data_IF_498022140119
#
_entry.id   IF_498022140119
#
_cell.length_a   1.000
_cell.length_b   1.000
_cell.length_c   1.000
_cell.angle_alpha   90.00
_cell.angle_beta   90.00
_cell.angle_gamma   90.00
#
_symmetry.space_group_name_H-M   'P 1'
#
loop_
_entity.id
_entity.type
_entity.pdbx_description
1 polymer ?
#
# COMPACT_ATOMS: atom_id res chain seq x y z
N UNK A 1 14.79 -61.01 -40.33
CA UNK A 1 14.64 -62.50 -39.61
C UNK A 1 15.17 -62.36 -38.24
N UNK A 2 14.96 -62.09 -37.22
CA UNK A 2 15.84 -62.53 -36.00
C UNK A 2 14.88 -62.33 -34.90
N UNK A 3 14.62 -63.31 -34.26
CA UNK A 3 13.57 -63.34 -33.02
C UNK A 3 14.81 -63.80 -31.83
N UNK A 4 14.12 -62.65 -30.74
CA UNK A 4 14.23 -62.96 -29.07
C UNK A 4 14.11 -62.12 -28.03
N UNK A 5 13.17 -62.56 -27.51
CA UNK A 5 12.53 -62.87 -26.33
C UNK A 5 12.76 -61.85 -25.08
N UNK A 6 11.37 -61.92 -24.38
CA UNK A 6 10.98 -60.77 -23.29
C UNK A 6 11.42 -61.76 -22.12
N UNK A 7 11.03 -61.99 -20.37
CA UNK A 7 11.04 -60.82 -19.52
C UNK A 7 11.96 -60.28 -18.78
N UNK A 8 12.11 -59.05 -17.75
CA UNK A 8 11.67 -59.54 -16.60
C UNK A 8 11.26 -58.37 -15.83
N UNK A 9 9.73 -58.75 -15.26
CA UNK A 9 9.55 -57.24 -14.40
C UNK A 9 10.29 -56.81 -13.20
N UNK A 10 10.59 -55.60 -12.75
CA UNK A 10 10.98 -55.34 -11.64
C UNK A 10 9.95 -54.41 -11.19
N UNK A 11 9.13 -55.08 -9.92
CA UNK A 11 8.30 -54.23 -9.31
C UNK A 11 8.94 -52.82 -8.18
N UNK A 12 9.02 -51.82 -8.80
CA UNK A 12 9.16 -50.30 -7.85
C UNK A 12 8.02 -49.77 -7.30
N UNK A 13 8.44 -49.92 -5.64
CA UNK A 13 7.46 -49.86 -4.49
C UNK A 13 6.82 -48.45 -5.03
N UNK A 14 5.34 -47.94 -4.88
CA UNK A 14 4.96 -47.11 -4.43
C UNK A 14 5.09 -46.83 -3.06
N UNK A 15 5.95 -45.82 -2.69
CA UNK A 15 5.81 -45.26 -1.28
C UNK A 15 4.97 -44.35 -1.41
N UNK A 16 3.38 -44.12 -0.92
CA UNK A 16 3.06 -43.00 -0.33
C UNK A 16 3.35 -42.58 1.08
N UNK A 17 4.17 -41.06 0.18
CA UNK A 17 4.05 -40.18 1.34
C UNK A 17 3.26 -39.28 1.48
N UNK A 18 2.59 -39.72 2.88
CA UNK A 18 1.53 -38.65 3.39
C UNK A 18 2.28 -37.62 3.56
N UNK A 19 1.60 -36.99 2.74
CA UNK A 19 2.48 -35.48 3.03
C UNK A 19 1.08 -34.49 4.00
N UNK A 20 1.79 -34.31 5.34
CA UNK A 20 1.42 -33.51 6.32
C UNK A 20 1.24 -31.73 5.34
N UNK A 21 -0.38 -31.90 5.10
CA UNK A 21 -0.83 -30.35 4.91
C UNK A 21 -1.05 -29.71 6.12
N UNK A 22 0.03 -29.22 6.08
CA UNK A 22 0.41 -27.69 6.72
C UNK A 22 -0.52 -27.06 6.71
N UNK A 23 -1.68 -26.78 7.79
CA UNK A 23 -3.16 -25.75 7.44
C UNK A 23 -1.81 -24.29 7.88
N UNK A 24 -1.48 -23.96 6.59
CA UNK A 24 -0.87 -22.18 7.20
C UNK A 24 -2.52 -21.31 6.98
N UNK A 25 -2.39 -21.34 8.79
CA UNK A 25 -3.28 -20.40 9.11
C UNK A 25 -2.74 -18.96 8.30
N UNK A 26 -3.57 -18.35 7.22
CA UNK A 26 -3.24 -17.31 6.47
C UNK A 26 -3.70 -16.32 7.84
N UNK A 27 -3.08 -15.63 8.40
CA UNK A 27 -3.73 -14.08 9.40
C UNK A 27 -4.57 -13.03 8.23
N UNK A 28 -5.76 -13.14 8.29
CA UNK A 28 -6.78 -12.34 7.97
C UNK A 28 -6.25 -10.63 7.70
N UNK A 29 -6.15 -10.45 6.62
CA UNK A 29 -5.81 -9.01 6.95
C UNK A 29 -6.66 -8.19 7.39
N UNK A 30 -7.07 -7.75 8.81
CA UNK A 30 -8.02 -6.78 9.54
C UNK A 30 -7.61 -5.49 9.00
N UNK A 31 -6.81 -5.09 8.43
CA UNK A 31 -6.75 -3.38 7.56
C UNK A 31 -7.96 -2.83 7.04
N UNK A 32 -8.16 -1.86 6.92
CA UNK A 32 -9.38 -0.88 6.38
C UNK A 32 -9.29 -1.51 5.11
N UNK A 33 -10.00 -1.91 4.74
CA UNK A 33 -10.57 -1.82 3.17
C UNK A 33 -10.01 -0.69 1.84
N UNK A 34 -9.44 -0.80 0.43
CA UNK A 34 -9.65 0.70 0.04
C UNK A 34 -10.86 1.39 0.11
N UNK A 35 -10.61 2.23 -0.03
CA UNK A 35 -12.11 3.68 0.07
C UNK A 35 -11.96 5.08 -0.04
N UNK A 36 -12.71 5.86 0.61
CA UNK A 36 -12.54 7.02 1.07
C UNK A 36 -12.35 7.84 -0.66
N UNK A 37 -11.90 9.10 -0.26
CA UNK A 37 -11.62 10.19 -1.20
C UNK A 37 -10.99 9.42 -2.35
N UNK A 38 -9.91 8.78 -2.13
CA UNK A 38 -9.13 8.22 -3.30
C UNK A 38 -8.96 6.46 -3.55
N UNK A 39 -10.04 6.00 -2.79
CA UNK A 39 -10.05 4.90 -3.12
C UNK A 39 -8.92 4.03 -2.70
N UNK A 40 -8.07 4.38 -1.95
CA UNK A 40 -6.74 3.73 -1.88
C UNK A 40 -7.06 2.92 -0.33
N UNK A 41 -6.02 1.82 0.11
CA UNK A 41 -6.55 1.32 1.25
C UNK A 41 -5.75 2.49 2.13
N UNK A 42 -6.42 2.73 3.21
CA UNK A 42 -5.84 3.01 4.58
C UNK A 42 -4.48 2.71 5.26
N UNK A 43 -3.69 3.72 5.34
CA UNK A 43 -2.31 3.33 6.18
C UNK A 43 -1.38 4.50 5.38
N UNK A 44 0.01 4.10 5.37
CA UNK A 44 0.95 4.68 5.51
C UNK A 44 1.06 3.97 3.94
N UNK A 45 1.50 5.38 3.04
CA UNK A 45 2.48 4.98 1.59
C UNK A 45 4.06 6.16 2.17
N UNK A 46 4.75 5.39 1.08
CA UNK A 46 6.11 5.90 1.41
C UNK A 46 6.39 6.72 -0.88
N UNK A 47 7.39 7.23 -0.57
CA UNK A 47 7.79 7.68 -2.67
C UNK A 47 8.86 6.35 -2.64
N UNK A 48 8.26 5.91 -3.57
CA UNK A 48 8.59 5.18 -4.56
C UNK A 48 10.36 4.97 -4.55
N UNK A 49 10.90 3.67 -4.49
CA UNK A 49 12.39 3.74 -3.86
C UNK A 49 12.90 3.82 -2.59
N UNK A 50 11.87 4.23 -1.72
CA UNK A 50 12.37 4.75 -0.19
C UNK A 50 11.53 3.15 0.54
N UNK A 51 12.49 2.86 1.19
CA UNK A 51 12.58 1.69 1.92
C UNK A 51 11.30 2.10 3.23
N UNK A 52 10.44 0.83 3.60
CA UNK A 52 9.35 0.78 4.25
C UNK A 52 9.52 1.04 5.66
N UNK A 53 10.38 0.19 6.29
CA UNK A 53 10.94 -0.03 7.63
C UNK A 53 12.42 1.48 8.20
N UNK A 54 12.33 1.92 7.49
CA UNK A 54 13.31 3.66 7.40
C UNK A 54 13.06 4.60 6.37
N UNK A 55 11.83 5.24 6.06
CA UNK A 55 11.11 6.21 5.48
C UNK A 55 11.98 7.18 5.91
N UNK A 56 12.30 8.39 5.24
CA UNK A 56 12.70 9.67 5.49
C UNK A 56 11.08 10.72 5.32
N UNK A 57 10.78 11.19 6.49
CA UNK A 57 10.09 11.72 6.65
C UNK A 57 9.68 12.69 5.21
N UNK A 58 9.85 13.26 4.39
CA UNK A 58 9.52 14.21 3.26
C UNK A 58 8.57 12.84 2.29
N UNK A 59 8.85 11.77 1.98
CA UNK A 59 9.23 10.64 1.57
C UNK A 59 6.91 10.01 2.31
N UNK A 60 7.41 10.44 3.21
CA UNK A 60 6.03 9.39 4.11
C UNK A 60 4.58 10.45 3.79
N UNK A 61 3.62 9.63 3.03
CA UNK A 61 2.07 10.19 3.22
C UNK A 61 1.06 9.17 4.10
N UNK A 62 0.54 9.46 4.63
CA UNK A 62 -0.71 8.83 5.54
C UNK A 62 -1.80 9.15 4.81
N UNK A 63 -2.52 7.98 4.99
CA UNK A 63 -3.93 8.47 4.41
C UNK A 63 -4.79 7.90 4.93
N UNK A 64 -5.67 8.48 5.64
CA UNK A 64 -7.00 7.94 6.74
C UNK A 64 -8.36 7.83 5.82
N UNK A 65 -8.65 7.93 4.61
CA UNK A 65 -9.55 8.41 3.68
C UNK A 65 -10.31 9.37 3.82
N UNK A 66 -9.92 10.32 4.44
CA UNK A 66 -10.08 11.82 4.14
C UNK A 66 -9.50 12.33 3.37
N UNK A 67 -7.78 12.48 3.81
CA UNK A 67 -6.90 13.44 2.41
C UNK A 67 -5.38 12.53 3.10
N UNK A 68 -4.70 13.38 2.69
CA UNK A 68 -3.09 12.73 2.41
C UNK A 68 -2.09 13.45 3.32
N UNK A 69 -2.24 13.03 4.23
CA UNK A 69 -1.07 13.84 5.75
C UNK A 69 0.26 13.56 5.56
N UNK A 70 1.33 14.66 5.86
CA UNK A 70 2.24 14.56 5.34
C UNK A 70 3.25 14.02 7.41
N UNK A 71 4.49 13.41 7.49
CA UNK A 71 5.23 13.93 8.61
C UNK A 71 5.09 14.94 9.32
N UNK A 72 4.54 16.04 9.08
CA UNK A 72 4.77 17.70 9.26
C UNK A 72 3.08 18.15 9.18
N UNK A 73 2.21 17.32 8.70
CA UNK A 73 0.82 18.18 9.09
C UNK A 73 -0.34 16.88 9.19
N UNK A 74 -1.39 17.45 9.94
CA UNK A 74 -2.58 16.14 10.42
C UNK A 74 -4.09 16.56 10.31
N UNK A 75 -5.00 15.66 9.94
CA UNK A 75 -6.09 15.88 10.28
C UNK A 75 -6.36 16.33 8.96
N UNK A 76 -5.80 15.93 7.70
CA UNK A 76 -5.94 16.81 6.40
C UNK A 76 -7.15 15.86 6.06
N UNK A 77 -8.03 17.38 5.14
CA UNK A 77 -9.20 16.77 4.45
C UNK A 77 -8.75 17.21 3.13
N UNK A 78 -9.34 16.36 2.01
CA UNK A 78 -9.58 16.87 0.67
C UNK A 78 -10.82 16.68 0.16
N UNK A 79 -10.83 17.79 -0.54
CA UNK A 79 -11.85 18.31 -1.14
C UNK A 79 -11.79 18.18 -2.64
N UNK A 80 -12.56 17.33 -3.68
CA UNK A 80 -12.57 16.94 -5.11
C UNK A 80 -13.21 17.94 -5.54
N UNK A 81 -12.18 18.77 -6.40
CA UNK A 81 -12.87 20.39 -7.30
C UNK A 81 -12.88 19.37 -8.62
N UNK A 82 -12.45 18.69 -9.47
CA UNK A 82 -12.63 17.54 -10.44
C UNK A 82 -11.89 16.00 -10.51
N UNK A 83 -13.05 15.76 -11.08
CA UNK A 83 -12.11 13.91 -11.37
C UNK A 83 -12.68 13.21 -12.43
N UNK A 84 -11.75 13.04 -13.15
CA UNK A 84 -11.50 12.36 -14.52
C UNK A 84 -11.41 10.93 -14.69
N UNK A 85 -12.09 10.32 -15.59
CA UNK A 85 -11.89 8.95 -15.78
C UNK A 85 -10.45 8.38 -15.49
N UNK A 86 -10.31 7.40 -15.06
CA UNK A 86 -9.45 6.38 -14.84
C UNK A 86 -8.58 7.15 -13.26
N UNK A 87 -9.36 7.65 -12.67
CA UNK A 87 -8.78 7.72 -11.03
C UNK A 87 -7.60 8.90 -10.93
N UNK A 88 -7.91 10.04 -11.80
CA UNK A 88 -7.32 11.23 -11.31
C UNK A 88 -7.95 12.46 -10.80
N UNK A 89 -7.81 13.09 -9.73
CA UNK A 89 -8.36 14.04 -9.04
C UNK A 89 -7.66 15.24 -8.85
N UNK A 90 -8.10 16.56 -9.26
CA UNK A 90 -7.87 17.68 -8.87
C UNK A 90 -8.61 18.20 -7.94
N UNK A 91 -7.88 17.74 -6.40
CA UNK A 91 -8.48 18.70 -5.10
C UNK A 91 -8.06 19.64 -4.02
N UNK A 92 -8.14 20.34 -3.40
CA UNK A 92 -8.04 21.49 -2.66
C UNK A 92 -7.49 20.59 -1.48
N UNK A 93 -6.38 20.58 -0.96
CA UNK A 93 -6.30 19.86 0.77
C UNK A 93 -6.28 20.88 1.66
N UNK A 94 -7.32 20.45 2.68
CA UNK A 94 -6.73 21.47 3.83
C UNK A 94 -6.09 20.66 4.95
N UNK A 95 -5.07 20.79 5.76
CA UNK A 95 -4.46 20.34 6.29
C UNK A 95 -3.77 21.05 7.90
N UNK A 96 -3.99 20.72 8.99
CA UNK A 96 -2.88 21.36 10.41
C UNK A 96 -1.79 21.25 10.02
N UNK A 97 -1.08 22.68 10.12
CA UNK A 97 0.28 22.52 9.20
C UNK A 97 1.40 21.79 10.76
N UNK A 98 1.08 21.18 11.10
CA UNK A 98 2.08 20.37 12.63
C UNK A 98 1.35 19.32 12.43
N UNK A 99 2.65 18.32 12.65
CA UNK A 99 2.73 16.81 13.11
C UNK A 99 2.20 16.69 14.81
N UNK A 100 2.33 18.01 15.71
CA UNK A 100 1.97 17.39 16.84
C UNK A 100 1.87 18.95 17.26
N UNK A 101 0.71 19.36 18.19
CA UNK A 101 0.59 21.13 18.89
C UNK A 101 -0.05 22.00 18.34
N UNK A 102 -0.69 23.04 19.05
CA UNK A 102 -1.06 23.70 18.13
C UNK A 102 -0.52 24.71 16.86
N UNK A 103 -1.58 24.83 15.29
CA UNK A 103 -0.98 25.09 14.85
C UNK A 103 -1.69 25.33 13.27
N UNK A 104 -1.87 26.23 12.57
CA UNK A 104 -3.18 27.20 11.76
C UNK A 104 -3.25 25.77 10.54
N UNK A 105 -4.67 26.04 9.50
CA UNK A 105 -4.94 25.19 8.81
C UNK A 105 -4.48 25.86 7.27
N UNK A 106 -3.77 25.15 6.62
CA UNK A 106 -3.47 25.33 5.33
C UNK A 106 -3.96 24.69 4.33
N UNK A 107 -3.96 25.23 3.13
CA UNK A 107 -4.84 24.54 2.24
C UNK A 107 -3.58 24.66 0.89
N UNK A 108 -3.37 23.27 0.28
CA UNK A 108 -2.77 23.41 -0.83
C UNK A 108 -3.50 22.49 -1.92
N UNK A 109 -3.90 22.98 -2.91
CA UNK A 109 -4.12 22.58 -4.49
C UNK A 109 -3.28 21.67 -5.10
N UNK A 110 -3.75 20.10 -5.42
CA UNK A 110 -2.86 18.81 -5.93
C UNK A 110 -3.22 18.10 -6.70
N UNK A 111 -2.62 17.55 -7.76
CA UNK A 111 -3.14 16.23 -8.35
C UNK A 111 -3.24 15.00 -8.06
N UNK A 112 -4.06 14.47 -7.71
CA UNK A 112 -3.98 12.99 -7.26
C UNK A 112 -4.04 11.66 -8.21
N UNK A 113 -2.98 10.77 -8.87
CA UNK A 113 -3.73 9.78 -9.71
C UNK A 113 -3.11 8.46 -9.16
N UNK A 114 -4.93 7.94 -9.17
CA UNK A 114 -4.65 6.64 -8.30
C UNK A 114 -4.36 5.54 -9.43
N UNK A 115 -3.54 4.87 -9.16
CA UNK A 115 -2.99 3.79 -10.32
C UNK A 115 -4.17 2.26 -9.70
N UNK A 116 -3.88 2.48 -8.86
CA UNK A 116 -4.59 0.97 -7.89
C UNK A 116 -5.06 1.32 -6.37
N UNK A 117 -5.49 0.71 -5.72
CA UNK A 117 -5.54 0.70 -4.47
C UNK A 117 -4.18 0.82 -3.48
N UNK A 118 -2.90 0.37 -3.93
CA UNK A 118 -1.66 0.33 -2.86
C UNK A 118 -0.98 1.73 -4.22
N UNK A 119 -1.23 2.12 -4.93
CA UNK A 119 -0.21 3.18 -5.84
C UNK A 119 -1.08 4.64 -6.00
N UNK A 120 0.15 5.74 -6.11
CA UNK A 120 -0.53 6.79 -6.34
C UNK A 120 0.57 7.46 -6.87
N UNK A 121 0.00 8.80 -7.40
CA UNK A 121 1.29 9.50 -7.87
C UNK A 121 0.24 11.12 -7.18
N UNK A 122 1.18 11.88 -6.73
CA UNK A 122 1.07 13.01 -6.51
C UNK A 122 1.49 14.04 -7.10
N UNK A 123 0.98 14.94 -7.35
CA UNK A 123 1.41 15.97 -8.19
C UNK A 123 1.17 17.80 -7.32
N UNK A 124 1.82 18.27 -7.16
CA UNK A 124 1.84 19.69 -6.10
C UNK A 124 2.66 20.73 -7.38
N UNK A 125 1.93 21.54 -7.57
CA UNK A 125 3.17 22.57 -8.44
C UNK A 125 3.82 22.14 -9.72
N UNK A 126 3.59 20.96 -10.34
CA UNK A 126 4.20 20.50 -11.03
C UNK A 126 5.49 19.21 -10.64
N UNK A 127 5.66 19.29 -9.55
CA UNK A 127 6.66 18.39 -8.88
C UNK A 127 5.43 17.02 -8.48
N UNK A 128 6.31 15.59 -9.59
CA UNK A 128 5.74 14.53 -9.48
C UNK A 128 6.22 13.36 -8.48
N UNK A 129 5.61 13.26 -8.11
CA UNK A 129 6.04 12.22 -7.15
C UNK A 129 5.12 10.63 -6.89
N UNK A 130 5.48 9.72 -7.18
CA UNK A 130 4.64 8.54 -7.08
C UNK A 130 5.19 7.77 -5.74
N UNK A 131 3.96 6.90 -5.19
CA UNK A 131 3.90 6.51 -3.48
C UNK A 131 3.48 4.98 -3.61
N UNK A 132 3.66 4.21 -3.01
CA UNK A 132 3.69 2.99 -2.56
C UNK A 132 3.23 2.86 -1.18
N UNK A 133 2.11 1.80 -1.34
CA UNK A 133 1.85 1.14 -0.13
C UNK A 133 2.73 0.56 0.67
N UNK A 134 2.80 0.91 2.38
CA UNK A 134 4.02 0.05 3.44
C UNK A 134 3.26 -1.13 4.35
N UNK A 135 2.91 -2.06 4.22
CA UNK A 135 2.07 -2.85 5.09
C UNK A 135 2.58 -2.59 6.29
N UNK A 136 1.50 -2.37 7.14
CA UNK A 136 2.04 -2.02 9.13
C UNK A 136 3.38 -2.90 9.38
N UNK A 137 3.24 -4.56 9.24
CA UNK A 137 4.46 -5.26 9.84
C UNK A 137 6.05 -4.93 9.15
N UNK A 138 5.89 -3.65 8.03
CA UNK A 138 6.87 -3.07 7.67
C UNK A 138 7.43 -1.95 7.95
N UNK A 139 6.71 -1.56 8.71
CA UNK A 139 6.84 -0.34 9.31
C UNK A 139 7.55 -0.20 10.43
N UNK A 140 8.24 1.33 10.76
CA UNK A 140 8.64 1.33 12.34
C UNK A 140 8.02 1.66 13.50
N UNK A 141 8.31 1.29 14.79
CA UNK A 141 7.41 1.52 15.46
C UNK A 141 6.33 2.73 15.53
N UNK A 142 6.81 3.83 15.13
CA UNK A 142 6.37 4.92 15.36
C UNK A 142 5.01 5.08 14.28
N UNK A 143 5.02 4.35 12.96
CA UNK A 143 4.18 4.78 12.19
C UNK A 143 3.79 3.74 12.19
N UNK A 144 3.37 2.43 12.87
CA UNK A 144 2.70 1.61 13.29
C UNK A 144 1.28 1.77 14.30
N UNK A 145 2.07 3.04 14.85
CA UNK A 145 0.87 3.40 16.15
C UNK A 145 0.13 4.56 15.75
N UNK A 146 0.62 5.09 14.11
CA UNK A 146 0.09 6.11 13.67
C UNK A 146 -1.15 5.55 12.84
N UNK A 147 -1.43 4.50 12.03
CA UNK A 147 -1.97 3.65 11.75
C UNK A 147 -3.10 2.88 12.26
N UNK A 148 -2.85 2.51 13.93
CA UNK A 148 -4.02 2.18 14.32
C UNK A 148 -5.34 2.82 14.81
#
# INVERSE_FOLDING_TARGET
>A
MNTRTIPTLTMLALTLSLGASSLALASADTSPKPGGVYRLKPGIYVANGSDCAAPANAAIRQYDGKGLSTAHTRACKATVRSQQRGGSYTVDQSCIDAGAGPAPRVVQRQQIVVRDALHFTQVIKGDRTSYQYCPVYQLPVDLQKAVR
#
